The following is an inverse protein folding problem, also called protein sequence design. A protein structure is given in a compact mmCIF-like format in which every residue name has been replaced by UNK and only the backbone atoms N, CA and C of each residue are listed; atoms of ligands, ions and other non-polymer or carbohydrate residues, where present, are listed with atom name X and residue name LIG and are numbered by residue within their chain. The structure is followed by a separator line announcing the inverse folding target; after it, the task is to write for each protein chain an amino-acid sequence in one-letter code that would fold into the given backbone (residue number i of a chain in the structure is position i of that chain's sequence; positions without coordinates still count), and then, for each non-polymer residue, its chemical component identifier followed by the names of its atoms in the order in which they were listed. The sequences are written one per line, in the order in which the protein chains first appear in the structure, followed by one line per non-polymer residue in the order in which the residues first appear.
data_IF_036035337761
#
_entry.id   IF_036035337761
#
_cell.length_a   1.000
_cell.length_b   1.000
_cell.length_c   1.000
_cell.angle_alpha   90.00
_cell.angle_beta   90.00
_cell.angle_gamma   90.00
#
_symmetry.space_group_name_H-M   'P 1'
#
loop_
_entity.id
_entity.type
_entity.pdbx_description
1 polymer ?
#
# COMPACT_ATOMS: atom_id res chain seq x y z
N UNK A 1 3.05 49.78 18.16
CA UNK A 1 2.31 48.97 17.88
C UNK A 1 0.69 48.29 16.96
N UNK A 2 1.48 48.39 15.82
CA UNK A 2 1.06 47.92 14.86
C UNK A 2 1.47 46.48 14.52
N UNK A 3 2.97 46.15 14.86
CA UNK A 3 3.79 44.49 14.78
C UNK A 3 2.56 43.87 15.72
N UNK A 4 2.60 44.15 17.06
CA UNK A 4 1.85 42.94 17.51
C UNK A 4 0.03 42.86 17.39
N UNK A 5 -0.11 44.50 16.75
CA UNK A 5 -1.55 43.87 16.29
C UNK A 5 -1.92 42.91 15.01
N UNK A 6 -0.76 43.11 14.01
CA UNK A 6 -0.53 42.16 13.08
C UNK A 6 -0.64 40.67 13.24
N UNK A 7 0.41 40.48 14.59
CA UNK A 7 0.53 39.22 14.99
C UNK A 7 -0.20 38.56 15.73
N UNK A 8 -1.20 39.17 16.04
CA UNK A 8 -2.79 38.93 17.03
C UNK A 8 -3.60 38.67 15.89
N UNK A 9 -3.93 39.55 15.14
CA UNK A 9 -4.63 38.68 14.05
C UNK A 9 -4.42 38.01 13.51
N UNK A 10 -3.30 37.91 13.16
CA UNK A 10 -2.41 36.87 12.71
C UNK A 10 -2.77 35.50 13.21
N UNK A 11 -2.98 35.18 14.66
CA UNK A 11 -3.14 33.76 15.29
C UNK A 11 -5.12 33.97 15.63
N UNK A 12 -5.61 34.85 15.78
CA UNK A 12 -6.60 34.93 15.43
C UNK A 12 -7.44 34.18 14.24
N UNK A 13 -7.04 34.54 13.25
CA UNK A 13 -6.96 33.97 11.75
C UNK A 13 -6.73 32.63 11.71
N UNK A 14 -5.41 32.38 12.13
CA UNK A 14 -5.02 31.05 12.06
C UNK A 14 -5.91 29.76 13.12
N UNK A 15 -6.47 30.52 14.41
CA UNK A 15 -7.43 30.08 15.30
C UNK A 15 -8.67 29.78 15.09
N UNK A 16 -9.15 30.20 13.99
CA UNK A 16 -10.36 30.22 13.53
C UNK A 16 -10.56 29.28 12.02
N UNK A 17 -9.64 29.26 11.23
CA UNK A 17 -9.34 28.63 10.08
C UNK A 17 -8.79 26.81 10.50
N UNK A 18 -8.82 27.03 11.67
CA UNK A 18 -8.47 25.15 11.77
C UNK A 18 -10.31 24.56 12.07
N UNK A 19 -10.91 25.03 12.42
CA UNK A 19 -12.08 25.02 13.16
C UNK A 19 -13.28 24.82 12.14
N UNK A 20 -13.23 25.99 11.01
CA UNK A 20 -13.38 25.52 9.87
C UNK A 20 -13.09 24.59 9.04
N UNK A 21 -11.37 24.34 8.52
CA UNK A 21 -11.58 23.68 7.65
C UNK A 21 -11.53 22.01 8.37
N UNK A 22 -11.71 21.85 9.76
CA UNK A 22 -11.90 20.16 10.37
C UNK A 22 -13.88 19.81 9.92
N UNK A 23 -14.40 21.21 9.98
CA UNK A 23 -15.79 21.58 9.69
C UNK A 23 -16.33 21.33 8.23
N UNK A 24 -15.30 21.81 7.15
CA UNK A 24 -15.24 21.37 5.42
C UNK A 24 -15.14 19.86 5.21
N UNK A 25 -14.24 19.25 6.21
CA UNK A 25 -13.51 18.29 6.44
C UNK A 25 -14.93 16.87 6.60
N UNK A 26 -15.65 17.78 7.14
CA UNK A 26 -17.38 16.57 7.27
C UNK A 26 -17.98 16.40 6.29
N UNK A 27 -17.81 16.84 4.56
CA UNK A 27 -18.47 17.05 3.55
C UNK A 27 -17.57 15.65 2.39
N UNK A 28 -18.05 14.25 2.37
CA UNK A 28 -18.00 13.65 1.86
C UNK A 28 -16.58 13.76 0.69
N UNK A 29 -17.23 14.20 -0.28
CA UNK A 29 -16.26 14.76 -1.32
C UNK A 29 -14.90 15.31 -0.92
N UNK A 30 -15.26 16.75 0.08
CA UNK A 30 -13.51 16.77 0.21
C UNK A 30 -13.09 16.39 0.96
N UNK A 31 -13.78 15.62 2.15
CA UNK A 31 -12.58 14.64 2.64
C UNK A 31 -11.87 13.69 2.18
N UNK A 32 -12.68 12.97 0.70
CA UNK A 32 -12.09 12.04 0.14
C UNK A 32 -10.79 12.51 -0.94
N UNK A 33 -11.01 13.92 -1.08
CA UNK A 33 -10.07 14.54 -2.05
C UNK A 33 -8.85 14.88 -0.90
N UNK A 34 -9.19 15.21 0.10
CA UNK A 34 -8.20 15.36 0.60
C UNK A 34 -7.23 14.12 1.48
N UNK A 35 -7.82 12.96 1.81
CA UNK A 35 -7.62 11.71 1.85
C UNK A 35 -6.52 11.24 1.32
N UNK A 36 -7.42 10.91 0.09
CA UNK A 36 -6.46 10.26 -1.00
C UNK A 36 -5.62 11.12 -2.29
N UNK A 37 -5.52 12.40 -1.92
CA UNK A 37 -5.07 13.65 -2.88
C UNK A 37 -5.22 12.87 -4.47
N UNK A 38 -5.86 12.01 -4.80
CA UNK A 38 -5.56 11.34 -6.25
C UNK A 38 -5.64 12.20 -7.29
N UNK A 39 -6.21 13.68 -7.09
CA UNK A 39 -6.33 14.78 -8.60
C UNK A 39 -4.80 15.43 -8.45
N UNK A 40 -3.64 15.13 -7.59
CA UNK A 40 -2.45 15.74 -6.95
C UNK A 40 -1.51 15.13 -7.05
N UNK A 41 -1.24 14.91 -9.09
CA UNK A 41 -0.40 14.41 -9.53
C UNK A 41 0.41 15.22 -10.92
N UNK A 42 1.22 14.57 -10.98
CA UNK A 42 2.80 15.09 -12.17
C UNK A 42 2.11 14.82 -13.92
N UNK A 43 0.99 14.05 -13.54
CA UNK A 43 1.23 13.63 -15.03
C UNK A 43 0.49 14.49 -16.15
N UNK A 44 0.24 15.72 -15.96
CA UNK A 44 0.19 16.96 -16.79
C UNK A 44 1.78 17.00 -17.87
N UNK A 45 2.89 16.45 -16.65
CA UNK A 45 4.00 16.71 -17.39
C UNK A 45 4.71 15.38 -18.24
N UNK A 46 4.32 14.30 -17.51
CA UNK A 46 4.60 13.11 -17.99
C UNK A 46 4.34 12.17 -18.28
N UNK A 47 4.85 11.19 -19.32
CA UNK A 47 3.56 10.31 -20.00
C UNK A 47 4.12 9.22 -19.70
N UNK A 48 2.62 8.66 -18.65
CA UNK A 48 2.99 7.14 -17.86
C UNK A 48 3.43 6.03 -19.04
N UNK A 49 2.68 6.04 -20.36
CA UNK A 49 2.71 5.58 -21.42
C UNK A 49 4.23 5.24 -21.75
N UNK A 50 5.40 5.99 -21.54
CA UNK A 50 6.82 5.87 -21.72
C UNK A 50 7.27 6.01 -20.58
N UNK A 51 7.61 4.56 -20.19
CA UNK A 51 8.45 4.14 -19.25
C UNK A 51 9.55 4.47 -18.58
N UNK A 52 10.59 4.45 -19.66
CA UNK A 52 12.04 5.35 -20.06
C UNK A 52 12.15 6.18 -19.43
N UNK A 53 11.03 7.45 -19.19
CA UNK A 53 11.18 8.15 -18.91
C UNK A 53 10.86 8.81 -17.26
N UNK A 54 11.06 7.90 -16.63
CA UNK A 54 10.94 7.31 -15.62
C UNK A 54 12.54 6.32 -14.92
N UNK A 55 13.44 5.82 -15.91
CA UNK A 55 14.87 5.42 -15.52
C UNK A 55 14.38 4.14 -16.12
N UNK A 56 13.63 3.24 -16.36
CA UNK A 56 13.16 2.42 -16.66
C UNK A 56 13.83 1.89 -18.17
N UNK A 57 14.69 0.69 -18.34
CA UNK A 57 15.18 0.09 -19.92
C UNK A 57 13.49 -0.20 -20.86
N UNK A 58 14.27 0.14 -22.03
CA UNK A 58 13.44 0.22 -23.50
C UNK A 58 12.69 -1.52 -22.92
N UNK A 59 11.04 -1.59 -23.09
CA UNK A 59 10.22 -2.81 -23.17
C UNK A 59 10.42 -3.53 -21.60
N UNK A 60 10.88 -2.45 -20.69
CA UNK A 60 10.92 -3.27 -19.13
C UNK A 60 9.50 -3.43 -18.82
N UNK A 61 8.73 -2.12 -18.87
CA UNK A 61 7.68 -2.22 -18.43
C UNK A 61 6.75 -2.27 -19.47
N UNK A 62 5.24 -3.05 -19.18
CA UNK A 62 4.26 -2.90 -20.09
C UNK A 62 3.09 -2.17 -19.26
N UNK A 63 2.89 -1.20 -19.82
CA UNK A 63 1.29 -0.42 -19.26
C UNK A 63 0.19 -1.14 -19.95
N UNK A 64 -0.75 -1.73 -19.15
CA UNK A 64 -2.24 -2.26 -19.38
C UNK A 64 -3.07 -1.65 -18.67
N UNK A 65 -4.78 -2.38 -18.55
CA UNK A 65 -5.88 -1.38 -18.18
C UNK A 65 -6.45 -3.10 -17.52
N UNK A 66 -6.80 -3.10 -16.16
CA UNK A 66 -7.71 -3.67 -15.30
C UNK A 66 -9.14 -3.78 -15.14
N UNK A 67 -9.79 -4.53 -15.47
CA UNK A 67 -11.43 -3.92 -15.23
C UNK A 67 -11.61 -4.84 -14.36
N UNK A 68 -12.42 -3.60 -13.35
CA UNK A 68 -12.63 -4.04 -12.30
C UNK A 68 -14.30 -4.35 -12.27
N UNK A 69 -15.21 -5.82 -11.36
CA UNK A 69 -16.42 -6.00 -11.29
C UNK A 69 -17.76 -5.22 -10.95
N UNK A 70 -16.94 -3.80 -10.51
CA UNK A 70 -18.07 -2.47 -10.68
C UNK A 70 -17.34 -1.83 -12.26
N UNK A 71 -17.15 -2.24 -12.82
CA UNK A 71 -16.58 -1.41 -14.25
C UNK A 71 -16.02 -0.30 -14.15
N UNK A 72 -15.28 -0.45 -13.07
CA UNK A 72 -13.87 0.70 -13.54
C UNK A 72 -12.85 -0.23 -14.55
N UNK A 73 -11.99 1.13 -14.97
CA UNK A 73 -10.73 0.63 -15.81
C UNK A 73 -9.71 1.08 -14.83
N UNK A 74 -8.41 0.43 -14.82
CA UNK A 74 -7.43 0.37 -13.93
C UNK A 74 -6.67 0.88 -14.61
N UNK A 75 -5.58 1.45 -14.43
CA UNK A 75 -4.58 1.52 -15.57
C UNK A 75 -3.32 0.98 -14.37
N UNK A 76 -2.87 0.05 -15.41
CA UNK A 76 -1.35 -0.38 -14.32
C UNK A 76 0.13 -0.99 -15.26
N UNK A 77 0.90 -1.44 -14.73
CA UNK A 77 2.31 -1.69 -14.81
C UNK A 77 2.72 -2.87 -14.99
N UNK A 78 3.07 -3.79 -15.79
CA UNK A 78 3.57 -5.22 -15.84
C UNK A 78 5.31 -4.73 -16.40
N UNK A 79 6.12 -4.82 -14.83
CA UNK A 79 7.39 -4.79 -15.02
C UNK A 79 8.23 -5.90 -14.79
N UNK A 80 8.94 -6.31 -15.74
CA UNK A 80 9.93 -7.45 -16.08
C UNK A 80 11.05 -7.49 -15.19
N UNK A 81 11.85 -8.61 -14.95
CA UNK A 81 13.12 -8.76 -14.41
C UNK A 81 14.28 -7.95 -15.18
N UNK A 82 15.27 -7.41 -14.80
CA UNK A 82 16.06 -7.00 -15.34
C UNK A 82 16.89 -8.01 -16.46
N UNK A 83 17.12 -8.93 -15.27
CA UNK A 83 18.16 -10.42 -16.11
C UNK A 83 16.69 -11.00 -17.33
N UNK A 84 15.45 -10.88 -17.48
CA UNK A 84 14.80 -10.90 -18.82
C UNK A 84 14.68 -10.49 -19.31
N UNK A 85 14.71 -9.28 -19.38
CA UNK A 85 14.75 -7.98 -20.39
C UNK A 85 16.04 -8.03 -21.31
N UNK A 86 17.33 -8.46 -20.65
CA UNK A 86 18.19 -8.52 -21.62
C UNK A 86 18.66 -9.82 -21.78
N UNK A 87 18.11 -11.08 -21.70
CA UNK A 87 17.77 -11.65 -22.15
C UNK A 87 17.39 -12.40 -23.40
N UNK A 88 16.41 -11.65 -23.53
CA UNK A 88 15.30 -11.80 -25.18
C UNK A 88 15.23 -9.79 -25.19
N UNK A 89 16.20 -9.35 -25.22
CA UNK A 89 16.53 -7.93 -26.19
C UNK A 89 15.38 -7.91 -27.37
N UNK A 90 15.98 -9.13 -28.11
CA UNK A 90 15.47 -8.62 -29.56
C UNK A 90 14.05 -8.72 -30.02
N UNK A 91 13.84 -9.83 -29.45
CA UNK A 91 12.46 -10.25 -29.08
C UNK A 91 11.92 -9.17 -28.70
N UNK A 92 11.86 -8.44 -27.38
CA UNK A 92 11.36 -7.57 -27.23
C UNK A 92 11.27 -6.07 -28.19
N UNK A 93 12.57 -5.69 -28.59
CA UNK A 93 12.53 -4.59 -29.18
C UNK A 93 11.57 -4.62 -30.65
N UNK A 94 11.29 -6.07 -31.34
CA UNK A 94 10.46 -6.01 -32.31
C UNK A 94 9.11 -6.27 -31.65
N UNK A 95 8.72 -6.14 -30.50
CA UNK A 95 7.31 -6.26 -30.28
C UNK A 95 6.62 -4.47 -29.66
N UNK A 96 5.05 -4.50 -29.84
CA UNK A 96 4.82 -3.89 -29.45
C UNK A 96 5.01 -3.17 -27.90
N UNK A 97 5.76 -1.90 -27.52
CA UNK A 97 5.66 -1.57 -26.35
C UNK A 97 4.21 -1.93 -25.13
N UNK A 98 3.07 -2.02 -25.60
CA UNK A 98 1.47 -1.76 -25.33
C UNK A 98 1.37 -3.52 -25.09
N UNK A 99 1.78 -3.93 -26.24
CA UNK A 99 1.52 -5.97 -25.92
C UNK A 99 1.68 -6.31 -24.69
N UNK A 100 0.97 -7.18 -24.14
CA UNK A 100 1.48 -7.19 -23.15
C UNK A 100 1.63 -9.35 -23.54
N UNK A 101 1.53 -9.70 -24.57
CA UNK A 101 1.52 -11.51 -24.94
C UNK A 101 2.97 -11.56 -24.68
N UNK A 102 4.07 -11.35 -25.06
CA UNK A 102 5.37 -11.71 -25.32
C UNK A 102 5.62 -11.59 -23.69
N UNK A 103 5.89 -10.55 -22.74
CA UNK A 103 6.09 -10.08 -21.44
C UNK A 103 5.36 -11.17 -20.45
N UNK A 104 4.12 -11.43 -20.56
CA UNK A 104 3.20 -12.16 -19.63
C UNK A 104 3.51 -14.16 -20.39
N UNK A 105 3.58 -14.29 -21.91
CA UNK A 105 4.64 -15.38 -21.79
C UNK A 105 5.71 -15.98 -21.12
N UNK A 106 6.89 -14.65 -21.03
CA UNK A 106 7.91 -14.85 -20.26
C UNK A 106 7.54 -14.92 -19.21
N UNK A 107 6.53 -14.34 -18.16
CA UNK A 107 6.20 -14.55 -16.94
C UNK A 107 6.13 -15.89 -16.84
N UNK A 108 4.86 -16.49 -17.21
CA UNK A 108 4.24 -17.82 -17.38
C UNK A 108 5.28 -19.12 -18.03
N UNK A 109 6.44 -18.83 -18.23
CA UNK A 109 7.03 -19.76 -19.07
C UNK A 109 8.26 -20.03 -17.80
N UNK A 110 8.63 -19.28 -17.10
CA UNK A 110 9.62 -19.06 -15.88
C UNK A 110 9.60 -19.47 -14.55
N UNK A 111 9.39 -20.87 -14.67
CA UNK A 111 9.10 -21.81 -13.15
C UNK A 111 9.57 -21.34 -12.09
N UNK A 112 10.98 -20.66 -11.79
CA UNK A 112 10.86 -19.78 -10.90
C UNK A 112 10.38 -18.34 -11.05
N UNK A 113 9.35 -17.54 -11.65
CA UNK A 113 8.96 -16.68 -11.31
C UNK A 113 8.45 -16.34 -10.05
N UNK A 114 9.04 -15.09 -9.49
CA UNK A 114 8.02 -14.50 -8.62
C UNK A 114 7.43 -13.39 -8.92
N UNK A 115 6.27 -12.78 -8.23
CA UNK A 115 5.38 -11.75 -8.27
C UNK A 115 5.36 -11.10 -7.30
N UNK A 116 5.85 -9.60 -7.22
CA UNK A 116 5.17 -8.63 -6.23
C UNK A 116 4.18 -7.33 -6.56
N UNK A 117 3.28 -7.63 -5.82
CA UNK A 117 1.67 -7.17 -6.22
C UNK A 117 1.86 -5.79 -5.60
N UNK A 118 2.25 -4.52 -5.75
CA UNK A 118 2.82 -3.23 -5.23
C UNK A 118 1.20 -2.24 -5.02
N UNK A 119 0.69 -2.12 -4.10
CA UNK A 119 -0.03 -1.02 -3.43
C UNK A 119 0.89 0.09 -3.04
N UNK A 120 0.40 1.30 -3.76
CA UNK A 120 1.37 2.77 -3.90
C UNK A 120 0.56 3.57 -2.39
N UNK A 121 1.55 4.54 -2.04
CA UNK A 121 0.50 5.80 -0.99
C UNK A 121 -0.38 6.42 -1.68
N UNK A 122 -1.04 7.11 -1.22
CA UNK A 122 -1.73 8.28 -1.15
C UNK A 122 -1.38 8.88 -2.39
N UNK A 123 -1.83 10.03 -3.27
CA UNK A 123 -1.75 11.07 -4.00
C UNK A 123 -1.12 10.32 -5.15
N UNK A 124 -0.52 11.82 -6.18
CA UNK A 124 -0.21 10.95 -7.45
C UNK A 124 -0.45 9.88 -8.28
N UNK A 125 0.61 9.42 -9.14
CA UNK A 125 -0.05 8.05 -9.90
C UNK A 125 1.31 6.93 -9.98
N UNK A 126 1.02 6.15 -11.04
CA UNK A 126 1.57 4.42 -10.73
C UNK A 126 3.56 5.21 -10.83
N UNK A 127 4.10 6.23 -11.10
CA UNK A 127 5.45 6.78 -12.01
C UNK A 127 5.89 7.81 -10.64
N UNK A 128 4.70 7.88 -9.88
CA UNK A 128 5.07 9.31 -9.44
C UNK A 128 6.29 8.89 -7.94
N UNK A 129 7.26 10.03 -7.64
CA UNK A 129 7.93 10.26 -6.83
C UNK A 129 9.29 8.93 -6.72
N UNK A 130 8.89 8.32 -5.20
CA UNK A 130 10.02 7.51 -5.30
C UNK A 130 9.65 5.62 -5.44
N UNK A 131 7.82 6.10 -6.45
CA UNK A 131 7.85 4.51 -7.00
C UNK A 131 8.48 3.55 -7.59
N UNK A 132 9.07 4.47 -8.77
CA UNK A 132 9.85 3.78 -10.15
C UNK A 132 11.04 3.32 -9.40
N UNK A 133 11.53 4.25 -8.50
CA UNK A 133 13.03 3.75 -7.64
C UNK A 133 13.00 2.31 -6.93
N UNK A 134 11.39 2.26 -6.32
CA UNK A 134 11.12 1.09 -5.55
C UNK A 134 10.99 -0.15 -6.63
N UNK A 135 10.36 -0.16 -7.59
CA UNK A 135 10.25 -0.64 -8.84
C UNK A 135 11.15 -1.81 -9.48
N UNK A 136 11.90 -0.64 -9.89
CA UNK A 136 14.08 -1.02 -10.07
C UNK A 136 14.35 -1.77 -9.61
N UNK A 137 14.13 -1.54 -7.95
CA UNK A 137 15.03 -2.06 -6.96
C UNK A 137 14.53 -3.20 -6.67
N UNK A 138 13.06 -3.63 -6.73
CA UNK A 138 12.56 -5.19 -6.38
C UNK A 138 12.99 -5.93 -8.24
N UNK A 139 12.72 -5.48 -9.16
CA UNK A 139 12.79 -6.00 -10.21
C UNK A 139 14.19 -6.35 -11.07
N UNK A 140 15.05 -5.87 -10.19
CA UNK A 140 16.43 -6.31 -9.92
C UNK A 140 16.78 -7.92 -9.19
N UNK A 141 15.61 -8.06 -8.81
CA UNK A 141 15.88 -9.54 -8.04
C UNK A 141 15.96 -10.38 -9.16
N UNK A 142 16.24 -11.64 -8.37
CA UNK A 142 16.40 -12.85 -9.41
C UNK A 142 14.62 -13.13 -9.38
N UNK A 143 14.53 -13.67 -11.01
CA UNK A 143 12.85 -13.92 -11.53
C UNK A 143 11.93 -12.61 -11.23
N UNK A 144 12.21 -11.43 -10.09
CA UNK A 144 11.52 -10.99 -9.89
C UNK A 144 9.86 -9.55 -10.89
N UNK A 145 9.17 -9.84 -11.00
CA UNK A 145 8.21 -9.65 -11.63
C UNK A 145 7.15 -8.56 -10.77
N UNK A 146 6.77 -7.33 -10.81
CA UNK A 146 6.12 -6.30 -10.83
C UNK A 146 5.06 -6.00 -11.21
N UNK A 147 3.70 -6.38 -10.40
CA UNK A 147 2.05 -5.58 -11.14
C UNK A 147 2.62 -4.50 -9.85
N UNK A 148 1.82 -3.51 -10.29
CA UNK A 148 1.21 -2.92 -9.53
C UNK A 148 0.14 -1.43 -10.80
N UNK A 149 -0.61 -0.82 -9.75
CA UNK A 149 -1.70 -0.25 -10.32
C UNK A 149 -1.95 0.92 -9.58
N UNK A 150 -2.77 2.09 -10.56
CA UNK A 150 -3.38 3.20 -10.21
C UNK A 150 -4.80 2.64 -9.89
N UNK A 151 -5.11 3.17 -8.41
CA UNK A 151 -6.33 3.01 -8.01
C UNK A 151 -7.53 3.55 -8.75
N UNK A 152 -8.75 3.67 -8.63
CA UNK A 152 -9.58 4.46 -9.24
C UNK A 152 -9.71 5.99 -8.58
N UNK A 153 -9.87 7.02 -9.34
CA UNK A 153 -9.62 8.04 -9.46
C UNK A 153 -8.02 8.63 -9.72
N UNK A 154 -6.87 7.75 -9.41
CA UNK A 154 -5.86 7.82 -9.63
C UNK A 154 -5.37 8.27 -11.03
N UNK A 155 -4.58 9.07 -11.32
CA UNK A 155 -3.69 8.68 -12.27
C UNK A 155 -4.44 8.87 -13.79
N UNK A 156 -4.70 7.55 -15.13
CA UNK A 156 -5.27 7.37 -15.58
C UNK A 156 -6.66 6.51 -15.59
N UNK A 157 -6.63 5.66 -14.47
CA UNK A 157 -7.82 4.95 -13.67
C UNK A 157 -8.92 6.08 -13.73
N UNK A 158 -10.16 5.35 -13.90
CA UNK A 158 -11.65 5.81 -14.01
C UNK A 158 -12.01 5.87 -12.32
N UNK A 159 -12.80 6.79 -12.68
CA UNK A 159 -13.77 6.52 -11.34
C UNK A 159 -13.27 7.26 -9.93
N UNK A 160 -13.79 7.24 -9.03
CA UNK A 160 -13.64 8.28 -7.63
C UNK A 160 -12.98 6.82 -6.73
N UNK A 161 -12.03 7.54 -5.56
CA UNK A 161 -11.43 6.54 -4.56
C UNK A 161 -12.77 6.46 -3.35
N UNK A 162 -12.59 5.29 -3.24
CA UNK A 162 -13.38 5.23 -1.57
C UNK A 162 -12.26 4.13 -1.18
N UNK A 163 -12.74 3.66 0.51
CA UNK A 163 -12.00 2.54 0.81
C UNK A 163 -12.65 1.04 0.69
N UNK A 164 -14.06 0.86 0.17
CA UNK A 164 -14.58 0.26 -0.59
C UNK A 164 -13.74 -0.28 -1.95
N UNK A 165 -14.23 0.91 -2.88
CA UNK A 165 -13.58 0.87 -4.35
C UNK A 165 -12.24 0.13 -4.07
N UNK A 166 -11.02 0.99 -3.77
CA UNK A 166 -9.70 0.45 -3.17
C UNK A 166 -9.23 -0.99 -2.64
N UNK A 167 -10.32 -1.48 -2.06
CA UNK A 167 -10.06 -2.77 -1.66
C UNK A 167 -10.59 -3.36 -2.83
N UNK A 168 -11.65 -3.29 -3.86
CA UNK A 168 -12.04 -3.39 -4.84
C UNK A 168 -10.93 -3.76 -6.25
N UNK A 169 -10.28 -2.71 -6.16
CA UNK A 169 -9.64 -2.24 -7.07
C UNK A 169 -7.89 -3.28 -7.06
N UNK A 170 -7.67 -3.55 -5.54
CA UNK A 170 -6.94 -4.43 -5.36
C UNK A 170 -7.02 -6.04 -5.58
N UNK A 171 -8.10 -6.06 -5.56
CA UNK A 171 -8.29 -7.63 -6.01
C UNK A 171 -8.82 -7.65 -7.14
N UNK A 172 -8.93 -6.92 -7.96
CA UNK A 172 -9.18 -7.20 -9.47
C UNK A 172 -8.14 -7.19 -9.42
N UNK A 173 -6.64 -6.33 -9.72
CA UNK A 173 -5.24 -6.76 -9.63
C UNK A 173 -5.12 -8.26 -9.15
N UNK A 174 -4.83 -8.91 -8.23
CA UNK A 174 -4.82 -10.21 -7.64
C UNK A 174 -5.49 -10.82 -8.50
N UNK A 175 -6.55 -11.02 -8.86
CA UNK A 175 -7.07 -11.74 -9.59
C UNK A 175 -6.56 -12.10 -10.94
N UNK A 176 -6.22 -10.50 -11.42
CA UNK A 176 -5.95 -10.40 -12.73
C UNK A 176 -4.50 -11.29 -13.06
N UNK A 177 -3.72 -11.22 -11.61
CA UNK A 177 -2.61 -12.15 -11.76
C UNK A 177 -2.95 -13.65 -11.19
N UNK A 178 -3.84 -13.96 -10.46
CA UNK A 178 -4.01 -15.12 -10.06
C UNK A 178 -4.64 -15.99 -11.75
N UNK A 179 -5.29 -15.13 -12.39
CA UNK A 179 -6.12 -15.67 -13.77
C UNK A 179 -4.82 -16.19 -14.99
N UNK A 180 -3.78 -15.40 -14.45
CA UNK A 180 -2.26 -15.84 -15.41
C UNK A 180 -1.88 -17.56 -14.98
N UNK A 181 -2.05 -18.15 -14.02
CA UNK A 181 -1.81 -19.14 -13.54
C UNK A 181 -0.56 -19.42 -12.72
N UNK A 182 -0.51 -17.96 -12.42
CA UNK A 182 0.59 -17.82 -11.07
C UNK A 182 0.05 -18.11 -9.44
N UNK A 183 0.52 -19.48 -8.97
CA UNK A 183 0.02 -19.97 -7.52
C UNK A 183 0.35 -18.59 -6.44
N UNK A 184 -0.71 -18.61 -5.52
CA UNK A 184 -0.41 -17.73 -4.45
C UNK A 184 0.42 -17.89 -3.84
N UNK A 185 1.40 -18.74 -3.67
CA UNK A 185 2.43 -19.23 -2.59
C UNK A 185 3.97 -18.28 -3.51
N UNK A 186 3.68 -17.73 -4.57
CA UNK A 186 4.61 -17.00 -5.67
C UNK A 186 4.24 -15.58 -5.60
N UNK A 187 3.40 -15.09 -5.02
CA UNK A 187 3.13 -13.90 -4.75
C UNK A 187 3.01 -12.87 -3.75
N UNK A 188 4.05 -11.75 -3.60
CA UNK A 188 4.20 -11.44 -2.48
C UNK A 188 3.00 -9.71 -2.56
N UNK A 189 2.52 -9.40 -1.66
CA UNK A 189 1.99 -8.26 -1.41
C UNK A 189 2.47 -7.22 -0.99
N UNK A 190 2.87 -6.10 -1.55
CA UNK A 190 3.66 -5.23 -0.95
C UNK A 190 2.45 -3.98 -1.04
N UNK A 191 2.80 -2.87 0.20
CA UNK A 191 2.14 -2.11 0.23
C UNK A 191 2.75 -0.76 1.07
N UNK A 192 2.84 0.63 0.33
CA UNK A 192 3.28 1.88 1.32
C UNK A 192 2.36 2.84 1.92
N UNK A 193 2.28 3.19 3.25
CA UNK A 193 1.51 4.22 3.67
C UNK A 193 -0.18 3.88 3.14
N UNK A 194 -0.39 4.80 2.47
CA UNK A 194 -2.06 3.65 2.28
C UNK A 194 -2.13 2.41 1.87
N UNK A 195 -1.38 2.08 0.61
CA UNK A 195 -0.88 0.85 0.61
C UNK A 195 -0.97 -0.35 1.41
N UNK A 196 -0.42 -0.10 2.07
CA UNK A 196 -0.37 -0.79 3.72
C UNK A 196 -2.14 -1.35 3.75
N UNK A 197 -2.64 0.05 4.40
CA UNK A 197 -4.19 -0.39 4.33
C UNK A 197 -5.14 -1.26 3.38
N UNK A 198 -4.59 -0.99 2.17
CA UNK A 198 -4.90 -1.74 1.02
C UNK A 198 -4.73 -3.32 1.09
N UNK A 199 -3.43 -3.10 0.77
CA UNK A 199 -2.58 -5.04 0.91
C UNK A 199 -3.25 -5.62 2.51
N UNK A 200 -3.39 -5.03 3.19
CA UNK A 200 -3.99 -5.54 4.33
C UNK A 200 -5.05 -6.36 4.15
N UNK A 201 -6.38 -5.39 3.85
CA UNK A 201 -7.41 -5.89 2.98
C UNK A 201 -7.91 -6.59 2.35
N UNK A 202 -7.19 -6.61 0.81
CA UNK A 202 -6.49 -6.92 -0.04
C UNK A 202 -6.61 -8.35 0.67
N UNK A 203 -5.19 -8.77 1.22
CA UNK A 203 -4.69 -10.09 1.87
C UNK A 203 -6.28 -10.69 3.25
N UNK A 204 -6.92 -9.90 3.32
CA UNK A 204 -8.23 -10.40 4.55
C UNK A 204 -9.12 -10.67 3.31
N UNK A 205 -9.37 -10.33 2.44
CA UNK A 205 -10.27 -10.32 1.35
C UNK A 205 -10.11 -12.19 0.73
N UNK A 206 -9.09 -12.83 0.61
CA UNK A 206 -8.29 -13.82 -0.05
C UNK A 206 -8.46 -14.95 1.24
N UNK A 207 -8.09 -14.30 2.41
CA UNK A 207 -8.00 -15.22 3.48
C UNK A 207 -9.10 -15.61 3.81
N UNK A 208 -9.97 -15.12 4.23
CA UNK A 208 -11.64 -14.75 4.55
C UNK A 208 -11.96 -13.82 3.87
N UNK A 209 -12.86 -13.77 2.67
CA UNK A 209 -13.66 -13.25 2.20
C UNK A 209 -15.27 -13.06 2.96
N UNK A 210 -15.33 -13.50 4.41
CA UNK A 210 -16.67 -13.67 5.13
C UNK A 210 -16.57 -12.43 6.24
N UNK A 211 -15.21 -11.79 6.59
CA UNK A 211 -14.90 -10.95 7.10
C UNK A 211 -15.78 -9.82 7.11
N UNK A 212 -16.77 -9.43 8.27
CA UNK A 212 -17.26 -8.42 8.58
C UNK A 212 -16.47 -7.05 8.85
N UNK A 213 -15.21 -7.03 8.62
CA UNK A 213 -13.81 -5.76 8.64
C UNK A 213 -14.00 -5.58 7.21
N UNK A 214 -14.69 -6.05 6.56
CA UNK A 214 -14.17 -5.29 4.84
C UNK A 214 -15.75 -5.12 4.03
N UNK A 215 -15.65 -3.90 3.20
CA UNK A 215 -16.30 -3.47 3.07
C UNK A 215 -17.70 -4.56 2.74
N UNK A 216 -18.99 -4.51 2.80
CA UNK A 216 -20.32 -5.33 2.00
C UNK A 216 -21.00 -4.57 1.10
N UNK A 217 -21.35 -5.19 -0.10
CA UNK A 217 -20.56 -6.61 -0.26
C UNK A 217 -19.42 -6.58 -1.13
N UNK A 218 -18.27 -7.68 -0.75
CA UNK A 218 -16.90 -7.36 -1.11
C UNK A 218 -17.56 -7.61 -2.86
N UNK A 219 -17.19 -6.79 -3.82
CA UNK A 219 -17.55 -7.20 -5.22
C UNK A 219 -16.27 -7.52 -5.31
N UNK A 220 -16.60 -8.91 -6.74
CA UNK A 220 -15.27 -10.24 -7.18
C UNK A 220 -15.15 -10.43 -5.89
N UNK A 221 -15.42 -11.10 -4.99
CA UNK A 221 -15.25 -12.28 -4.27
C UNK A 221 -15.58 -13.42 -4.64
N UNK A 222 -14.74 -14.31 -4.63
CA UNK A 222 -15.00 -15.92 -4.35
C UNK A 222 -14.95 -16.65 -3.39
N UNK A 223 -15.48 -17.97 -3.40
CA UNK A 223 -16.09 -18.74 -2.50
C UNK A 223 -14.54 -19.15 -2.39
N UNK A 224 -13.66 -19.71 -2.57
CA UNK A 224 -11.90 -20.18 -2.92
C UNK A 224 -10.98 -19.20 -1.70
N UNK A 225 -11.02 -19.74 -0.86
CA UNK A 225 -9.81 -18.96 -0.07
C UNK A 225 -8.25 -18.99 -0.48
N UNK A 226 -7.46 -18.00 0.04
CA UNK A 226 -5.81 -18.24 -0.44
C UNK A 226 -5.24 -17.60 0.81
N UNK A 227 -3.77 -17.84 0.79
CA UNK A 227 -3.06 -17.18 1.22
C UNK A 227 -1.84 -16.21 0.53
N UNK A 228 -1.31 -15.56 0.36
CA UNK A 228 -0.14 -15.27 -0.60
C UNK A 228 1.47 -15.75 0.55
N UNK A 229 2.21 -15.69 -0.25
CA UNK A 229 3.72 -15.99 -0.04
C UNK A 229 3.87 -15.55 1.53
N UNK A 230 3.97 -13.51 1.55
CA UNK A 230 3.94 -12.78 2.80
C UNK A 230 2.93 -11.60 1.99
N UNK A 231 2.61 -10.70 2.84
CA UNK A 231 2.17 -9.52 2.82
C UNK A 231 3.62 -8.51 3.59
N UNK A 232 3.98 -7.79 2.79
CA UNK A 232 4.98 -6.39 3.22
C UNK A 232 4.06 -5.49 3.40
N UNK A 233 4.32 -4.53 4.84
CA UNK A 233 3.47 -3.11 5.23
C UNK A 233 4.98 -2.12 5.22
N UNK A 234 4.97 -1.14 4.44
CA UNK A 234 6.09 -0.20 4.69
C UNK A 234 5.03 1.01 5.26
N UNK A 235 6.12 1.80 6.47
CA UNK A 235 4.93 2.81 6.95
C UNK A 235 3.40 2.53 7.07
N UNK A 236 3.22 1.69 7.92
CA UNK A 236 1.98 1.32 7.95
C UNK A 236 1.06 2.44 8.87
N UNK A 237 0.10 2.34 9.16
CA UNK A 237 -0.94 3.04 10.26
C UNK A 237 -2.27 1.69 10.79
N UNK A 238 -2.35 1.87 11.79
CA UNK A 238 -3.29 1.11 12.84
C UNK A 238 -4.85 1.16 12.27
N UNK A 239 -5.30 2.63 11.79
CA UNK A 239 -6.44 3.03 11.30
C UNK A 239 -6.51 4.61 10.65
N UNK A 240 -7.14 4.96 10.05
CA UNK A 240 -7.28 6.36 9.64
C UNK A 240 -7.86 7.56 10.91
N UNK A 241 -8.62 7.43 11.34
CA UNK A 241 -9.07 7.93 12.91
C UNK A 241 -7.84 8.12 13.60
N UNK A 242 -7.43 7.12 13.94
CA UNK A 242 -6.19 6.92 14.89
C UNK A 242 -4.83 7.40 14.57
N UNK A 243 -4.40 7.30 13.12
CA UNK A 243 -3.73 7.99 12.19
C UNK A 243 -3.74 9.46 12.17
N UNK A 244 -4.74 10.40 11.82
CA UNK A 244 -5.29 11.24 12.21
C UNK A 244 -4.86 12.55 13.19
N UNK A 245 -4.72 11.63 14.44
CA UNK A 245 -4.37 11.91 15.74
C UNK A 245 -2.51 12.72 15.78
N UNK A 246 -2.00 11.71 15.17
CA UNK A 246 -0.58 11.93 15.03
C UNK A 246 0.24 12.47 13.87
N UNK A 247 -0.84 12.48 12.46
CA UNK A 247 -0.70 12.56 11.03
C UNK A 247 -0.03 14.24 10.55
N UNK A 248 1.24 14.21 10.51
CA UNK A 248 1.86 15.62 10.05
C UNK A 248 2.26 15.36 8.69
N UNK A 249 1.21 16.45 7.78
CA UNK A 249 1.63 16.85 6.45
C UNK A 249 2.75 17.54 5.71
N UNK A 250 3.80 16.31 5.08
CA UNK A 250 4.81 16.60 5.24
C UNK A 250 5.75 16.52 6.66
N UNK A 251 5.76 16.50 7.08
CA UNK A 251 5.85 16.79 8.64
C UNK A 251 6.12 17.71 9.31
N UNK A 252 5.01 18.82 8.73
CA UNK A 252 5.22 20.07 9.18
C UNK A 252 3.66 20.22 9.80
N UNK A 253 2.27 19.83 9.40
CA UNK A 253 1.52 20.43 9.31
C UNK A 253 0.54 19.20 10.05
N UNK A 254 0.18 19.37 11.34
CA UNK A 254 -0.81 18.67 12.13
C UNK A 254 -2.13 18.58 11.59
N UNK A 255 -2.98 17.66 11.90
CA UNK A 255 -4.28 17.58 11.30
C UNK A 255 -4.92 17.53 12.05
N UNK A 256 -5.00 17.00 13.07
CA UNK A 256 -6.29 16.49 14.32
C UNK A 256 -5.24 16.02 15.62
N UNK A 257 -4.09 16.60 15.89
CA UNK A 257 -2.66 17.01 17.09
C UNK A 257 -3.53 17.88 17.83
N UNK A 258 -3.78 18.80 17.55
CA UNK A 258 -4.37 20.24 18.49
C UNK A 258 -5.71 18.96 19.20
N UNK A 259 -6.24 18.43 18.87
CA UNK A 259 -7.72 17.57 19.19
C UNK A 259 -7.23 16.75 20.42
N UNK A 260 -5.87 16.36 20.31
CA UNK A 260 -5.56 14.99 21.10
C UNK A 260 -6.20 14.95 22.59
N UNK A 261 -6.02 16.12 23.54
CA UNK A 261 -6.44 16.56 24.33
C UNK A 261 -8.30 15.80 24.91
N UNK A 262 -8.85 16.56 23.90
CA UNK A 262 -9.97 15.92 24.22
C UNK A 262 -10.96 14.84 23.54
N UNK A 263 -11.11 13.94 24.43
CA UNK A 263 -11.52 12.50 24.00
C UNK A 263 -12.89 13.14 23.25
N UNK A 264 -13.75 13.81 24.24
CA UNK A 264 -14.86 14.31 23.11
C UNK A 264 -14.93 14.26 21.80
N UNK A 265 -14.07 15.88 21.89
CA UNK A 265 -14.05 16.19 20.29
C UNK A 265 -13.49 15.06 19.03
N UNK A 266 -12.34 13.81 19.73
CA UNK A 266 -11.74 13.25 18.86
C UNK A 266 -13.22 11.78 18.92
N UNK A 267 -13.35 11.78 19.60
CA UNK A 267 -14.96 10.68 19.62
C UNK A 267 -16.20 10.99 18.77
N UNK A 268 -16.22 12.88 18.39
CA UNK A 268 -17.17 13.71 17.70
C UNK A 268 -16.68 13.05 16.26
N UNK A 269 -15.86 13.66 15.84
CA UNK A 269 -15.26 14.09 15.07
C UNK A 269 -14.87 12.35 14.02
N UNK A 270 -14.49 11.41 15.09
CA UNK A 270 -14.02 9.98 14.04
C UNK A 270 -15.52 9.04 13.75
N UNK A 271 -16.62 9.97 14.27
CA UNK A 271 -17.93 9.59 13.71
C UNK A 271 -18.31 9.82 12.67
N UNK A 272 -17.54 11.09 11.75
CA UNK A 272 -17.40 11.49 10.70
C UNK A 272 -16.75 11.18 9.55
N UNK A 273 -15.72 10.50 9.92
CA UNK A 273 -14.83 10.03 8.99
C UNK A 273 -15.30 8.55 8.84
N UNK A 274 -15.53 8.74 6.49
CA UNK A 274 -16.13 7.86 5.97
C UNK A 274 -15.40 6.72 5.84
N UNK A 275 -14.45 7.02 5.52
CA UNK A 275 -13.30 5.34 4.88
C UNK A 275 -12.09 5.68 5.92
N UNK A 276 -12.60 5.25 6.96
CA UNK A 276 -11.78 4.58 8.34
C UNK A 276 -10.80 3.44 8.29
N UNK A 277 -10.18 2.61 6.92
CA UNK A 277 -8.87 1.90 7.29
C UNK A 277 -8.80 1.18 8.34
N UNK A 278 -9.60 0.66 9.14
CA UNK A 278 -9.13 -0.54 9.76
C UNK A 278 -8.27 -1.49 10.16
N UNK A 279 -7.14 -0.63 9.66
CA UNK A 279 -6.22 -2.03 9.09
C UNK A 279 -5.24 -2.69 9.67
N UNK A 280 -5.28 -1.97 11.15
CA UNK A 280 -5.05 -3.19 12.34
C UNK A 280 -6.10 -4.68 12.42
N UNK A 281 -7.23 -4.25 12.88
CA UNK A 281 -8.26 -5.16 13.16
C UNK A 281 -8.14 -6.14 11.64
N UNK A 282 -8.10 -5.63 10.45
CA UNK A 282 -7.93 -6.09 9.55
C UNK A 282 -6.67 -7.15 9.40
N UNK A 283 -5.33 -6.46 9.47
CA UNK A 283 -4.08 -7.66 9.82
C UNK A 283 -4.92 -8.38 10.45
N UNK A 284 -5.31 -8.47 12.00
CA UNK A 284 -5.11 -9.48 12.89
C UNK A 284 -6.57 -10.48 12.35
N UNK A 285 -7.45 -9.80 12.13
CA UNK A 285 -8.41 -11.11 11.20
C UNK A 285 -7.51 -11.84 10.01
N UNK A 286 -6.65 -11.34 9.41
CA UNK A 286 -5.73 -11.85 8.40
C UNK A 286 -5.14 -13.02 8.57
N UNK A 287 -3.88 -12.60 9.39
CA UNK A 287 -3.14 -13.40 10.33
C UNK A 287 -4.10 -14.80 11.02
N UNK A 288 -5.16 -14.27 11.61
CA UNK A 288 -6.09 -14.82 12.28
C UNK A 288 -6.52 -16.38 11.29
N UNK A 289 -7.08 -15.66 10.32
CA UNK A 289 -7.63 -16.60 9.11
C UNK A 289 -6.45 -17.97 8.11
N UNK A 290 -5.36 -16.66 7.90
CA UNK A 290 -3.94 -17.47 7.39
C UNK A 290 -3.49 -18.65 8.04
N UNK A 291 -3.62 -18.67 9.62
CA UNK A 291 -3.49 -19.42 10.47
C UNK A 291 -4.09 -20.65 10.42
N UNK A 292 -5.11 -20.53 10.01
CA UNK A 292 -6.41 -21.63 9.74
C UNK A 292 -5.95 -22.51 8.38
N UNK A 293 -5.48 -21.92 7.35
CA UNK A 293 -5.43 -22.05 5.92
C UNK A 293 -3.64 -22.71 6.49
N UNK A 294 -2.93 -22.01 6.42
CA UNK A 294 -1.29 -22.16 6.74
C UNK A 294 -0.88 -23.46 6.72
N UNK A 295 -1.03 -24.06 7.81
CA UNK A 295 -0.55 -25.80 7.97
C UNK A 295 -0.65 -26.39 7.04
N UNK A 296 -1.14 -26.18 5.66
CA UNK A 296 -1.36 -26.41 4.73
C UNK A 296 -0.24 -26.43 3.44
N UNK A 297 0.29 -25.10 3.81
CA UNK A 297 1.01 -24.14 2.63
C UNK A 297 2.49 -23.53 2.50
N UNK A 298 3.32 -24.19 3.17
CA UNK A 298 4.63 -24.46 3.30
C UNK A 298 5.26 -22.96 3.95
N UNK A 299 5.19 -22.40 4.89
CA UNK A 299 5.11 -21.76 5.43
C UNK A 299 4.63 -20.02 4.90
N UNK A 300 3.46 -20.19 4.02
CA UNK A 300 2.33 -18.60 3.23
C UNK A 300 1.95 -18.23 4.31
N UNK A 301 1.54 -16.58 4.19
CA UNK A 301 0.68 -15.96 4.72
C UNK A 301 1.43 -15.55 5.85
N UNK A 302 2.71 -15.00 5.82
CA UNK A 302 3.56 -14.22 6.86
C UNK A 302 3.42 -12.94 6.49
N UNK A 303 3.80 -12.01 7.26
CA UNK A 303 3.50 -10.34 7.62
C UNK A 303 5.34 -9.92 8.02
N UNK A 304 5.76 -8.94 7.31
CA UNK A 304 6.57 -8.34 7.15
C UNK A 304 6.14 -6.53 7.50
N UNK A 305 6.76 -5.79 8.75
CA UNK A 305 6.30 -4.84 8.86
C UNK A 305 7.48 -3.64 8.91
N UNK A 306 7.81 -2.80 7.74
CA UNK A 306 9.21 -1.83 8.24
C UNK A 306 8.55 -0.47 8.33
N UNK A 307 9.22 -0.12 9.25
CA UNK A 307 9.03 1.45 9.82
C UNK A 307 10.87 1.85 9.82
N UNK A 308 10.61 3.17 9.30
CA UNK A 308 11.39 4.18 9.43
C UNK A 308 11.47 5.48 10.89
N UNK A 309 12.01 5.41 11.89
CA UNK A 309 12.06 6.33 13.18
C UNK A 309 11.57 7.65 12.97
N UNK A 310 12.59 8.18 11.73
CA UNK A 310 12.79 9.30 11.64
C UNK A 310 11.56 9.50 9.86
N UNK A 311 10.58 8.75 9.96
CA UNK A 311 9.30 9.09 9.23
C UNK A 311 8.68 10.23 10.05
N UNK A 312 8.63 11.18 9.04
CA UNK A 312 7.87 12.33 9.92
C UNK A 312 6.47 12.65 9.20
N UNK A 313 5.62 12.22 8.74
CA UNK A 313 4.30 11.75 8.48
C UNK A 313 3.48 11.61 9.16
N UNK A 314 4.32 9.95 9.31
CA UNK A 314 3.39 8.66 9.96
C UNK A 314 4.17 8.12 11.15
N UNK A 315 3.85 8.59 12.79
CA UNK A 315 4.68 7.83 13.25
C UNK A 315 4.62 6.74 14.05
N UNK A 316 5.94 6.22 13.66
CA UNK A 316 6.42 5.07 14.20
C UNK A 316 5.60 3.77 15.65
N UNK A 317 4.85 4.71 16.25
CA UNK A 317 3.66 4.07 17.39
C UNK A 317 2.61 3.45 16.57
N UNK A 318 2.39 3.77 15.37
CA UNK A 318 1.75 3.09 14.63
C UNK A 318 1.62 1.62 14.16
N UNK A 319 3.29 1.31 14.18
CA UNK A 319 3.84 0.18 13.55
C UNK A 319 3.55 -0.82 14.98
N UNK A 320 3.99 -0.51 16.16
CA UNK A 320 3.81 -0.93 17.33
C UNK A 320 2.27 -1.18 17.36
N UNK A 321 1.69 -0.54 17.91
CA UNK A 321 0.04 -0.67 17.85
C UNK A 321 -0.11 -1.83 16.99
N UNK A 322 0.29 -1.83 15.53
CA UNK A 322 -0.81 -3.07 14.46
C UNK A 322 0.44 -4.44 14.93
N UNK A 323 1.66 -4.30 15.34
CA UNK A 323 2.77 -5.35 15.77
C UNK A 323 1.87 -6.30 16.90
N UNK A 324 1.62 -5.50 18.53
CA UNK A 324 0.79 -5.77 18.74
C UNK A 324 -0.71 -6.57 18.68
N UNK A 325 -1.12 -5.99 18.06
CA UNK A 325 -2.89 -6.27 17.48
C UNK A 325 -2.77 -7.09 16.82
N UNK A 326 -1.42 -7.79 15.68
CA UNK A 326 -1.55 -9.10 14.85
C UNK A 326 -0.90 -9.97 15.86
N UNK A 327 -0.05 -9.78 16.85
CA UNK A 327 0.62 -10.66 17.76
C UNK A 327 -0.52 -10.74 19.23
N UNK A 328 -1.29 -10.31 19.23
CA UNK A 328 -1.79 -10.55 20.85
C UNK A 328 -0.80 -10.07 21.53
N UNK A 329 0.25 -9.70 21.30
CA UNK A 329 1.04 -9.02 22.21
C UNK A 329 1.55 -7.80 22.70
N UNK A 330 1.41 -7.31 24.00
CA UNK A 330 1.77 -5.76 24.70
C UNK A 330 3.32 -5.86 24.15
N UNK A 331 3.51 -4.76 23.91
CA UNK A 331 4.46 -3.97 22.72
C UNK A 331 5.08 -2.57 23.27
N UNK A 332 6.14 -2.56 24.17
CA UNK A 332 6.61 -1.45 24.70
C UNK A 332 7.43 -0.78 23.03
N UNK A 333 8.16 0.35 23.63
CA UNK A 333 8.56 0.92 22.02
C UNK A 333 9.54 -0.23 21.37
N UNK A 334 9.25 -0.21 20.47
CA UNK A 334 10.26 -1.56 19.31
C UNK A 334 11.73 -1.00 19.17
N UNK A 335 12.81 -1.74 19.44
CA UNK A 335 14.02 -1.45 19.60
C UNK A 335 14.34 -1.18 17.98
N UNK A 336 15.18 -0.72 17.55
CA UNK A 336 15.98 -0.66 16.23
C UNK A 336 16.55 -2.20 15.70
N UNK A 337 16.35 -2.23 14.48
CA UNK A 337 16.49 -3.54 13.70
C UNK A 337 15.26 -4.86 14.18
N UNK A 338 15.29 -6.02 14.31
CA UNK A 338 14.04 -6.64 13.49
C UNK A 338 13.95 -7.52 14.76
N UNK A 339 12.48 -7.69 14.60
CA UNK A 339 11.86 -8.53 16.12
C UNK A 339 10.99 -9.20 15.35
N UNK A 340 11.12 -10.58 15.75
CA UNK A 340 9.80 -11.53 15.00
C UNK A 340 9.41 -12.25 16.19
N UNK A 341 8.04 -12.33 15.97
CA UNK A 341 6.99 -13.24 16.75
C UNK A 341 5.83 -13.83 15.76
N UNK A 342 5.29 -15.08 16.36
CA UNK A 342 4.64 -15.80 16.00
C UNK A 342 3.68 -15.38 16.65
N UNK A 343 2.32 -15.29 15.18
CA UNK A 343 1.10 -14.81 15.76
C UNK A 343 0.14 -16.35 15.40
N UNK A 344 -1.26 -16.17 16.20
CA UNK A 344 -1.88 -17.38 16.59
C UNK A 344 -1.66 -18.72 15.64
N UNK A 345 -1.57 -19.59 15.61
CA UNK A 345 -1.40 -20.64 14.55
C UNK A 345 -0.41 -20.93 13.54
N UNK A 346 1.51 -20.09 14.62
CA UNK A 346 2.53 -20.15 13.42
C UNK A 346 2.56 -19.20 12.46
N UNK A 347 1.85 -18.00 12.13
CA UNK A 347 1.79 -17.34 10.84
C UNK A 347 3.24 -16.39 11.65
N UNK A 348 4.19 -16.18 11.17
CA UNK A 348 5.38 -15.26 11.49
C UNK A 348 4.89 -13.60 11.14
N UNK A 349 5.45 -13.15 11.89
CA UNK A 349 4.94 -11.79 12.14
C UNK A 349 6.74 -11.37 12.55
N UNK A 350 6.81 -10.58 11.06
CA UNK A 350 8.40 -9.89 11.25
C UNK A 350 8.11 -8.12 11.49
N UNK A 351 8.42 -7.50 12.57
CA UNK A 351 9.04 -6.02 12.39
C UNK A 351 10.33 -5.82 12.29
N UNK A 352 10.61 -4.46 11.46
CA UNK A 352 12.28 -3.95 11.41
C UNK A 352 11.83 -2.52 11.28
N UNK A 353 12.42 -1.97 12.24
CA UNK A 353 12.60 -0.60 12.65
C UNK A 353 14.11 -0.02 12.32
N UNK A 354 13.96 1.08 11.49
CA UNK A 354 14.77 1.49 10.48
C UNK A 354 14.96 2.75 11.39
N UNK A 355 16.67 2.96 11.49
CA UNK A 355 17.08 4.69 11.94
C UNK A 355 16.66 5.92 11.09
N UNK A 356 16.57 5.30 9.48
CA UNK A 356 16.74 6.54 8.68
C UNK A 356 15.57 5.77 7.08
N UNK A 357 14.65 6.84 7.09
CA UNK A 357 13.68 6.10 5.79
C UNK A 357 12.85 7.53 5.35
N UNK A 358 12.83 8.17 6.13
CA UNK A 358 11.93 9.14 6.08
C UNK A 358 10.31 8.54 5.46
N UNK A 359 9.18 9.38 5.26
CA UNK A 359 7.96 8.30 4.89
C UNK A 359 7.93 8.32 3.48
N UNK A 360 8.62 8.64 2.51
CA UNK A 360 8.65 8.28 1.03
C UNK A 360 9.26 7.84 0.49
N UNK A 361 10.36 7.44 0.64
CA UNK A 361 11.54 7.43 0.65
C UNK A 361 11.86 5.65 1.05
N UNK A 362 11.49 5.65 2.18
CA UNK A 362 12.37 4.28 2.60
C UNK A 362 11.79 2.78 2.26
N UNK A 363 10.66 3.06 1.35
CA UNK A 363 10.16 1.77 0.62
C UNK A 363 11.21 1.63 -0.59
N UNK A 364 12.47 2.35 -0.96
CA UNK A 364 13.41 2.29 -1.43
C UNK A 364 14.73 1.64 -0.83
N UNK A 365 14.80 1.45 0.18
CA UNK A 365 16.05 1.40 0.91
C UNK A 365 16.22 -0.08 0.86
N UNK A 366 17.43 -0.73 0.74
CA UNK A 366 17.90 -2.41 0.57
C UNK A 366 17.03 -3.49 1.87
N UNK A 367 16.30 -2.97 2.78
CA UNK A 367 15.72 -3.20 3.70
C UNK A 367 14.68 -3.61 3.67
N UNK A 368 13.69 -3.38 2.37
CA UNK A 368 12.64 -3.73 2.00
C UNK A 368 12.77 -4.74 0.91
N UNK A 369 13.76 -4.75 0.34
CA UNK A 369 14.52 -5.53 -0.85
C UNK A 369 14.59 -7.09 -0.26
N UNK A 370 15.51 -6.97 0.78
CA UNK A 370 15.98 -7.61 1.89
C UNK A 370 14.78 -8.06 2.17
N UNK A 371 13.44 -7.55 2.50
CA UNK A 371 12.48 -8.43 3.46
C UNK A 371 11.60 -9.18 2.35
N UNK A 372 11.80 -8.45 0.87
CA UNK A 372 10.75 -9.09 -0.18
C UNK A 372 11.74 -10.86 -0.57
N UNK A 373 12.48 -10.39 -0.45
CA UNK A 373 13.79 -11.72 -0.47
C UNK A 373 13.45 -12.98 0.56
N UNK A 374 13.58 -12.52 1.92
CA UNK A 374 13.49 -13.00 2.97
C UNK A 374 11.90 -13.75 2.27
N UNK A 375 10.89 -12.63 2.20
CA UNK A 375 9.56 -13.75 1.78
C UNK A 375 9.51 -14.59 1.25
N UNK A 376 10.22 -14.62 -0.11
CA UNK A 376 10.49 -16.07 -0.94
C UNK A 376 11.20 -16.76 -0.51
N UNK A 377 12.24 -17.00 0.28
CA UNK A 377 12.97 -18.01 0.98
C UNK A 377 12.17 -18.38 2.18
N UNK A 378 11.14 -17.35 2.52
CA UNK A 378 10.24 -18.02 4.01
C UNK A 378 11.46 -18.10 5.24
N UNK A 379 11.75 -17.00 5.10
CA UNK A 379 12.77 -16.90 6.38
C UNK A 379 12.38 -15.68 7.03
#
# INVERSE_FOLDING_TARGET
MGVLKSGFLFLVFTVSLYPVLVLLLTNPWLQRHALYAHKIHSGFWHDVNKPESFGFAAHQVTPFNVSTPDNEVLYAWHILPLATVARNRDTLAAADPLDQTLPLQLLKSDPEARVVINFHGNAGHVAQGWRTDTYRALSNQPHTHIFTVDYRGFGRSTGSPTEGGLITDGRALVNYVLSLGIPPSRIVILGQSLGTAVASAVGLSFADPTSELLPQPIVGATAEKAVFRSIILVAPFSSLPDLLLSYRIGGLIPVLAPLRSSRFLVSMISKYILDTWPSGLRLNAYVSAAASIGSKNNGAGNVHILHARDDQDIAFAQTEKLFAMATGREVEVLPLGTRDAAAKGKVGVRVEMLQYGMHNRVVTYAPVGLAVMRAFEGI
#
